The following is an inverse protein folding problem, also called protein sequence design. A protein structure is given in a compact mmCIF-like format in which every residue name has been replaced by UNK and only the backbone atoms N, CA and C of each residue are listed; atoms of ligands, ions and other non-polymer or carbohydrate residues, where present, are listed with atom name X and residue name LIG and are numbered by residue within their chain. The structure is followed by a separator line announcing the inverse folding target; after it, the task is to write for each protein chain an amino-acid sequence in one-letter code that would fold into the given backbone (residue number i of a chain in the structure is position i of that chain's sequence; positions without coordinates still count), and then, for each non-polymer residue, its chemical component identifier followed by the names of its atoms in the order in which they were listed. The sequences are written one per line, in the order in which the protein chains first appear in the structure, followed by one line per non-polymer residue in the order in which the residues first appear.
data_IF_931081161986
#
_entry.id   IF_931081161986
#
_cell.length_a   1.000
_cell.length_b   1.000
_cell.length_c   1.000
_cell.angle_alpha   90.00
_cell.angle_beta   90.00
_cell.angle_gamma   90.00
#
_symmetry.space_group_name_H-M   'P 1'
#
loop_
_entity.id
_entity.type
_entity.pdbx_description
1 polymer ?
#
# COMPACT_ATOMS: atom_id res chain seq x y z
N UNK A 1 -14.09 20.38 -10.01
CA UNK A 1 -14.16 19.77 -11.15
C UNK A 1 -13.48 20.99 -12.69
N UNK A 2 -12.55 21.03 -13.33
CA UNK A 2 -12.40 21.64 -14.42
C UNK A 2 -12.21 21.10 -15.95
N UNK A 3 -12.15 21.98 -16.81
CA UNK A 3 -11.85 21.23 -18.01
C UNK A 3 -10.98 20.16 -18.87
N UNK A 4 -10.60 19.83 -17.80
CA UNK A 4 -9.60 18.57 -18.55
C UNK A 4 -9.81 17.70 -17.60
N UNK A 5 -10.50 17.64 -16.18
CA UNK A 5 -11.28 16.80 -15.61
C UNK A 5 -12.59 16.46 -16.08
N UNK A 6 -12.85 17.44 -16.84
CA UNK A 6 -14.42 17.16 -17.24
C UNK A 6 -14.02 16.40 -18.58
N UNK A 7 -12.94 16.96 -19.51
CA UNK A 7 -12.74 15.90 -20.74
C UNK A 7 -12.46 14.82 -20.92
N UNK A 8 -11.71 14.35 -19.34
CA UNK A 8 -11.23 12.72 -18.93
C UNK A 8 -12.75 12.46 -18.47
N UNK A 9 -13.18 12.69 -17.75
CA UNK A 9 -14.54 12.05 -17.71
C UNK A 9 -15.74 11.93 -18.64
N UNK A 10 -15.53 12.50 -19.82
CA UNK A 10 -16.57 12.62 -20.91
C UNK A 10 -15.54 11.67 -21.63
N UNK A 11 -14.76 11.22 -21.66
CA UNK A 11 -13.35 9.85 -22.25
C UNK A 11 -14.25 8.61 -21.88
N UNK A 12 -14.83 8.39 -21.03
CA UNK A 12 -15.03 7.45 -19.95
C UNK A 12 -16.55 7.21 -20.39
N UNK A 13 -16.81 5.28 -20.73
CA UNK A 13 -18.22 5.33 -21.52
C UNK A 13 -19.40 5.81 -20.68
N UNK A 14 -20.60 6.26 -20.73
CA UNK A 14 -21.69 6.51 -19.91
C UNK A 14 -21.96 5.56 -18.76
N UNK A 15 -21.95 3.68 -19.26
CA UNK A 15 -22.37 2.90 -18.60
C UNK A 15 -21.36 3.09 -17.16
N UNK A 16 -20.11 2.75 -17.24
CA UNK A 16 -18.96 3.39 -15.76
C UNK A 16 -19.01 4.48 -15.31
N UNK A 17 -19.52 5.53 -16.17
CA UNK A 17 -19.87 6.21 -15.15
C UNK A 17 -21.43 6.65 -14.47
N UNK A 18 -22.17 5.73 -14.92
CA UNK A 18 -23.32 5.40 -13.90
C UNK A 18 -23.00 4.59 -12.74
N UNK A 19 -22.24 3.68 -12.85
CA UNK A 19 -21.71 2.78 -11.98
C UNK A 19 -21.29 3.49 -11.17
N UNK A 20 -20.08 4.19 -11.15
CA UNK A 20 -19.48 5.30 -10.58
C UNK A 20 -20.55 6.01 -9.29
N UNK A 21 -21.68 6.36 -10.09
CA UNK A 21 -22.50 7.50 -9.31
C UNK A 21 -23.40 6.37 -8.44
N UNK A 22 -23.77 5.35 -8.89
CA UNK A 22 -24.66 4.53 -7.56
C UNK A 22 -23.28 4.08 -6.75
N UNK A 23 -22.38 3.68 -6.67
CA UNK A 23 -21.07 3.62 -5.84
C UNK A 23 -21.32 4.83 -4.89
N UNK A 24 -20.67 6.17 -5.49
CA UNK A 24 -20.62 7.34 -5.26
C UNK A 24 -22.21 7.67 -3.74
N UNK A 25 -23.61 7.44 -4.51
CA UNK A 25 -24.17 7.35 -3.93
C UNK A 25 -24.79 6.52 -2.42
N UNK A 26 -23.97 5.38 -2.56
CA UNK A 26 -23.53 4.46 -1.19
C UNK A 26 -22.83 4.80 -0.33
N UNK A 27 -21.36 5.62 -0.81
CA UNK A 27 -20.54 6.24 0.09
C UNK A 27 -21.12 7.32 0.52
N UNK A 28 -22.23 7.82 0.37
CA UNK A 28 -23.06 9.49 1.01
C UNK A 28 -23.40 8.68 2.28
N UNK A 29 -23.55 7.74 2.66
CA UNK A 29 -24.25 6.82 3.82
C UNK A 29 -23.26 6.31 4.37
N UNK A 30 -21.84 6.98 3.91
CA UNK A 30 -20.45 5.91 4.85
C UNK A 30 -20.36 6.67 6.21
N UNK A 31 -19.71 6.66 7.21
CA UNK A 31 -19.31 7.36 8.27
C UNK A 31 -17.68 8.13 7.79
N UNK A 32 -17.40 9.07 8.04
CA UNK A 32 -16.25 9.67 7.87
C UNK A 32 -15.02 9.12 8.47
N UNK A 33 -14.29 8.86 7.53
CA UNK A 33 -13.07 8.03 8.18
C UNK A 33 -13.23 6.85 7.56
N UNK A 34 -14.31 5.91 6.60
CA UNK A 34 -14.66 5.03 6.14
C UNK A 34 -13.26 4.55 5.24
N UNK A 35 -12.66 3.54 5.39
CA UNK A 35 -11.99 2.79 4.81
C UNK A 35 -12.39 2.17 3.49
N UNK A 36 -12.47 2.09 2.11
CA UNK A 36 -12.70 1.16 1.12
C UNK A 36 -11.79 1.20 -0.20
N UNK A 37 -12.33 -0.01 -0.73
CA UNK A 37 -11.58 0.56 -2.06
C UNK A 37 -12.46 0.29 -3.65
N UNK A 38 -12.07 0.45 -4.49
CA UNK A 38 -13.17 0.82 -5.82
C UNK A 38 -13.66 -0.87 -6.29
N UNK A 39 -12.72 -1.66 -5.99
CA UNK A 39 -12.89 -3.36 -5.90
C UNK A 39 -14.16 -3.88 -5.42
N UNK A 40 -13.96 -2.99 -3.98
CA UNK A 40 -14.67 -3.56 -2.90
C UNK A 40 -16.22 -2.66 -2.95
N UNK A 41 -16.40 -1.61 -3.64
CA UNK A 41 -17.54 -0.75 -3.74
C UNK A 41 -18.10 -1.78 -5.07
N UNK A 42 -17.22 -2.05 -6.10
CA UNK A 42 -17.95 -2.44 -6.80
C UNK A 42 -18.23 -4.16 -6.77
N UNK A 43 -18.41 -4.99 -6.20
CA UNK A 43 -18.57 -6.05 -5.49
C UNK A 43 -19.86 -5.88 -4.88
N UNK A 44 -19.80 -4.77 -3.50
CA UNK A 44 -20.85 -4.74 -2.40
C UNK A 44 -22.14 -3.77 -2.99
N UNK A 45 -21.93 -2.97 -4.27
CA UNK A 45 -23.19 -2.59 -4.56
C UNK A 45 -23.76 -3.15 -6.19
N UNK A 46 -22.46 -3.43 -7.16
CA UNK A 46 -23.11 -4.22 -8.24
C UNK A 46 -23.29 -5.75 -8.49
N UNK A 47 -22.52 -6.44 -7.30
CA UNK A 47 -22.77 -7.65 -7.50
C UNK A 47 -21.73 -8.24 -8.20
N UNK A 48 -21.13 -7.83 -8.98
CA UNK A 48 -19.94 -8.30 -9.60
C UNK A 48 -18.81 -9.19 -8.88
N UNK A 49 -18.57 -10.52 -8.99
CA UNK A 49 -17.97 -11.28 -9.04
C UNK A 49 -16.26 -11.62 -9.91
N UNK A 50 -15.17 -10.95 -9.32
CA UNK A 50 -13.97 -11.61 -9.69
C UNK A 50 -13.71 -11.81 -11.56
N UNK A 51 -14.51 -11.29 -12.41
CA UNK A 51 -14.01 -11.63 -13.70
C UNK A 51 -14.09 -10.01 -14.71
N UNK A 52 -13.88 -8.76 -14.14
CA UNK A 52 -14.10 -7.33 -14.68
C UNK A 52 -12.71 -7.11 -15.07
N UNK A 53 -13.33 -6.18 -16.42
CA UNK A 53 -12.40 -5.75 -17.80
C UNK A 53 -11.20 -4.98 -16.73
N UNK A 54 -9.81 -5.38 -16.60
CA UNK A 54 -8.97 -4.30 -16.06
C UNK A 54 -9.42 -2.76 -16.93
N UNK A 55 -9.64 -2.48 -18.05
CA UNK A 55 -9.93 -1.26 -18.63
C UNK A 55 -10.90 -0.65 -17.38
N UNK A 56 -11.97 -1.40 -17.82
CA UNK A 56 -13.08 -0.86 -17.05
C UNK A 56 -12.85 -0.33 -15.58
N UNK A 57 -11.95 -1.46 -14.87
CA UNK A 57 -11.88 -1.08 -13.35
C UNK A 57 -10.87 -0.04 -13.33
N UNK A 58 -10.05 0.39 -14.12
CA UNK A 58 -9.43 1.88 -13.96
C UNK A 58 -10.33 3.03 -14.62
N UNK A 59 -11.11 2.89 -15.60
CA UNK A 59 -12.05 3.72 -16.10
C UNK A 59 -13.00 4.11 -14.55
N UNK A 60 -13.46 2.99 -14.15
CA UNK A 60 -14.31 2.89 -13.01
C UNK A 60 -14.19 3.69 -12.06
N UNK A 61 -12.64 3.46 -11.62
CA UNK A 61 -11.60 4.44 -10.88
C UNK A 61 -11.62 5.32 -10.99
N UNK A 62 -11.25 5.77 -11.66
CA UNK A 62 -11.29 7.42 -12.43
C UNK A 62 -12.15 8.43 -12.35
N UNK A 63 -13.93 7.75 -12.86
CA UNK A 63 -14.75 8.48 -12.63
C UNK A 63 -15.02 8.44 -11.24
N UNK A 64 -15.12 7.72 -10.21
CA UNK A 64 -15.40 7.43 -8.73
C UNK A 64 -14.78 8.92 -7.95
N UNK A 65 -13.78 9.07 -8.54
CA UNK A 65 -12.23 10.25 -8.33
C UNK A 65 -13.03 11.40 -8.61
N UNK A 66 -13.25 11.51 -9.55
CA UNK A 66 -13.71 12.91 -10.51
C UNK A 66 -14.93 13.34 -10.13
N UNK A 67 -16.07 12.41 -10.14
CA UNK A 67 -17.54 12.67 -9.46
C UNK A 67 -17.33 12.68 -7.90
N UNK A 68 -16.47 12.39 -7.15
CA UNK A 68 -16.49 12.31 -5.67
C UNK A 68 -17.08 13.74 -5.00
N UNK A 69 -16.29 14.69 -6.09
CA UNK A 69 -16.42 16.11 -5.67
C UNK A 69 -17.62 16.84 -6.03
N UNK A 70 -18.56 16.19 -7.05
CA UNK A 70 -19.91 16.70 -7.16
C UNK A 70 -21.35 16.10 -5.98
N UNK A 71 -20.29 14.81 -5.24
CA UNK A 71 -21.23 14.64 -4.46
C UNK A 71 -20.94 14.59 -3.17
N UNK A 72 -20.18 16.04 -2.58
CA UNK A 72 -19.82 16.55 -2.30
C UNK A 72 -18.56 15.80 -0.76
N UNK A 73 -18.54 14.69 -1.49
CA UNK A 73 -17.23 13.85 -0.62
C UNK A 73 -16.09 14.10 -1.36
N UNK A 74 -15.05 13.77 -0.22
CA UNK A 74 -13.01 14.00 -0.22
C UNK A 74 -12.68 12.20 0.02
N UNK A 75 -12.49 11.57 -1.19
CA UNK A 75 -11.51 10.49 -1.09
C UNK A 75 -10.42 10.77 -1.13
N UNK A 76 -10.12 10.07 -0.09
CA UNK A 76 -8.74 10.76 1.00
C UNK A 76 -7.60 9.12 0.15
N UNK A 77 -6.93 9.55 -1.10
CA UNK A 77 -5.58 8.49 -1.63
C UNK A 77 -4.38 8.72 -1.03
N UNK A 78 -4.03 9.73 -0.04
CA UNK A 78 -2.69 10.27 1.15
C UNK A 78 -1.93 9.12 1.26
N UNK A 79 -2.76 7.89 1.69
CA UNK A 79 -1.60 7.34 2.63
C UNK A 79 -1.01 6.20 1.75
N UNK A 80 -1.18 6.71 0.42
CA UNK A 80 -1.09 6.16 -0.96
C UNK A 80 0.27 6.94 -1.69
N UNK A 81 0.37 8.30 -1.11
CA UNK A 81 1.31 9.26 -1.75
C UNK A 81 2.42 9.19 -1.64
N UNK A 82 3.35 9.05 -2.77
CA UNK A 82 4.81 8.66 -2.95
C UNK A 82 5.04 7.43 -2.62
N UNK A 83 4.39 6.89 -2.68
CA UNK A 83 4.33 4.53 -2.40
C UNK A 83 3.63 4.51 -4.14
N UNK A 84 4.26 2.87 -4.04
CA UNK A 84 4.13 2.39 -5.93
C UNK A 84 3.20 1.02 -4.87
N UNK A 85 1.87 1.38 -5.37
CA UNK A 85 1.00 0.13 -4.57
C UNK A 85 0.01 -0.47 -5.49
N UNK A 86 0.21 -1.59 -5.81
CA UNK A 86 -0.91 -2.48 -6.75
C UNK A 86 -1.51 -1.46 -7.61
N UNK A 87 -2.51 -2.03 -8.10
CA UNK A 87 -3.54 -0.90 -9.16
C UNK A 87 -4.74 0.07 -8.32
N UNK A 88 -4.28 1.07 -9.01
CA UNK A 88 -5.36 1.96 -8.35
C UNK A 88 -6.94 1.69 -7.93
N UNK A 89 -7.63 0.74 -8.54
CA UNK A 89 -8.63 0.32 -7.99
C UNK A 89 -8.67 -0.73 -6.58
N UNK A 90 -7.70 -1.03 -6.69
CA UNK A 90 -7.36 -1.70 -5.30
C UNK A 90 -6.63 -1.29 -3.85
N UNK A 91 -6.45 0.25 -4.71
CA UNK A 91 -5.87 0.74 -3.25
C UNK A 91 -6.76 1.51 -2.60
N UNK A 92 -6.50 1.40 -1.19
CA UNK A 92 -7.78 1.96 -0.51
C UNK A 92 -7.54 3.78 0.10
N UNK A 93 -9.38 4.55 -0.03
CA UNK A 93 -9.34 5.41 0.27
C UNK A 93 -9.98 6.06 1.55
N UNK A 94 -9.77 6.85 2.38
CA UNK A 94 -11.11 7.07 2.94
C UNK A 94 -12.10 8.15 2.91
N UNK A 95 -12.85 8.15 3.13
CA UNK A 95 -13.98 8.87 2.72
C UNK A 95 -14.33 9.70 3.86
N UNK A 96 -14.34 11.27 3.25
CA UNK A 96 -14.95 12.48 4.44
C UNK A 96 -15.76 13.11 3.70
N UNK A 97 -16.70 13.71 4.08
CA UNK A 97 -17.47 14.57 4.03
C UNK A 97 -17.46 15.88 4.11
N UNK A 98 -17.22 16.96 2.52
CA UNK A 98 -16.81 17.87 2.31
C UNK A 98 -16.87 19.36 3.96
N UNK A 99 -18.29 19.08 4.18
CA UNK A 99 -18.49 19.80 5.48
C UNK A 99 -17.62 19.62 7.35
N UNK A 100 -17.64 18.36 7.05
CA UNK A 100 -16.53 17.57 8.30
C UNK A 100 -15.17 17.99 7.75
N UNK A 101 -14.66 17.59 6.63
CA UNK A 101 -13.54 17.74 6.24
C UNK A 101 -12.88 18.80 6.08
N UNK A 102 -13.83 20.31 6.34
CA UNK A 102 -13.60 21.51 5.88
C UNK A 102 -13.39 22.18 7.97
N UNK A 103 -13.85 21.31 8.61
CA UNK A 103 -14.04 21.39 9.98
C UNK A 103 -12.24 21.04 10.60
N UNK A 104 -11.91 19.75 10.16
CA UNK A 104 -10.78 19.02 10.38
C UNK A 104 -9.65 19.57 9.28
N UNK A 105 -9.88 20.55 9.16
CA UNK A 105 -8.29 21.47 8.13
C UNK A 105 -8.03 20.40 6.95
N UNK A 106 -8.68 20.00 6.17
CA UNK A 106 -8.51 18.77 5.27
C UNK A 106 -8.56 19.73 3.69
N UNK A 107 -9.06 21.37 3.76
CA UNK A 107 -9.33 22.37 2.64
C UNK A 107 -8.11 22.89 2.48
N UNK A 108 -6.91 23.16 3.53
CA UNK A 108 -6.18 24.21 3.02
C UNK A 108 -5.11 23.47 2.40
N UNK A 109 -4.11 24.07 1.17
CA UNK A 109 -3.88 23.75 0.52
C UNK A 109 -1.84 23.55 1.28
N UNK A 110 -2.16 23.86 1.95
CA UNK A 110 -0.83 24.00 2.64
C UNK A 110 -1.36 23.27 3.94
N UNK A 111 -1.28 21.70 3.77
CA UNK A 111 -1.09 20.37 4.92
C UNK A 111 -0.31 20.54 5.82
N UNK A 112 -0.18 21.29 6.66
CA UNK A 112 0.28 21.36 7.94
C UNK A 112 0.54 20.19 8.24
N UNK A 113 1.96 20.22 8.92
CA UNK A 113 2.86 19.10 9.31
C UNK A 113 2.98 18.73 10.65
N UNK A 114 1.78 19.46 10.93
CA UNK A 114 0.91 19.08 12.57
C UNK A 114 0.12 18.40 12.96
N UNK A 115 -0.46 18.31 11.94
CA UNK A 115 -1.61 17.15 11.70
C UNK A 115 -1.28 15.67 10.86
N UNK A 116 -0.39 15.08 10.51
CA UNK A 116 -0.02 14.13 10.04
C UNK A 116 0.56 12.96 11.60
N UNK A 117 -0.03 12.90 12.35
CA UNK A 117 0.42 11.93 13.31
C UNK A 117 -0.92 10.07 13.20
N UNK A 118 -0.44 10.23 12.02
CA UNK A 118 -0.48 8.46 11.37
C UNK A 118 0.50 8.26 10.77
N UNK A 119 1.76 8.54 11.76
CA UNK A 119 2.77 7.77 11.18
C UNK A 119 2.37 5.78 11.40
N UNK A 120 2.31 5.58 9.92
CA UNK A 120 2.45 4.09 10.15
C UNK A 120 2.08 3.15 10.95
N UNK A 121 1.13 2.60 11.76
CA UNK A 121 1.41 1.49 13.13
C UNK A 121 2.34 0.85 12.82
N UNK A 122 2.89 -0.30 11.64
CA UNK A 122 3.87 -1.12 11.37
C UNK A 122 5.00 -0.56 10.83
N UNK A 123 5.16 0.72 10.73
CA UNK A 123 6.86 1.59 10.01
C UNK A 123 7.67 0.92 10.42
N UNK A 124 7.81 1.22 12.02
CA UNK A 124 8.62 0.87 12.82
C UNK A 124 9.44 -0.17 12.75
N UNK A 125 8.60 -1.18 13.09
CA UNK A 125 8.74 -2.62 13.34
C UNK A 125 8.91 -3.36 11.93
N UNK A 126 8.35 -2.76 10.55
CA UNK A 126 8.90 -3.27 10.28
C UNK A 126 10.30 -3.00 9.60
N UNK A 127 10.89 -1.23 9.96
CA UNK A 127 12.00 -1.46 9.83
C UNK A 127 12.68 -1.33 10.39
N UNK A 128 12.69 -2.30 11.77
CA UNK A 128 13.16 -2.90 12.78
C UNK A 128 13.75 -4.03 12.37
N UNK A 129 12.53 -4.49 11.81
CA UNK A 129 12.73 -6.20 11.06
C UNK A 129 13.50 -6.00 9.52
N UNK A 130 13.88 -5.24 9.25
CA UNK A 130 15.00 -4.92 7.42
C UNK A 130 16.07 -4.65 8.42
N UNK A 131 16.31 -3.93 9.13
CA UNK A 131 17.29 -3.64 10.02
C UNK A 131 18.07 -5.17 10.26
N UNK A 132 17.10 -6.14 11.34
CA UNK A 132 17.87 -6.72 11.42
C UNK A 132 18.31 -7.99 10.88
N UNK A 133 17.51 -8.20 9.41
CA UNK A 133 17.65 -9.07 8.48
C UNK A 133 18.82 -8.37 7.88
N UNK A 134 19.41 -7.32 7.26
CA UNK A 134 20.34 -6.42 6.44
C UNK A 134 21.97 -6.75 7.53
N UNK A 135 21.13 -6.23 8.85
CA UNK A 135 22.45 -6.37 9.21
C UNK A 135 23.33 -7.83 9.84
N UNK A 136 22.46 -8.58 9.46
CA UNK A 136 22.79 -10.13 9.18
C UNK A 136 23.54 -10.70 7.62
N UNK A 137 22.59 -9.98 6.84
CA UNK A 137 22.75 -10.12 5.45
C UNK A 137 24.40 -9.69 4.81
N UNK A 138 24.09 -8.33 5.29
CA UNK A 138 25.13 -7.69 4.53
C UNK A 138 25.63 -6.97 6.11
N UNK A 139 26.73 -7.43 6.52
CA UNK A 139 27.43 -6.98 7.78
C UNK A 139 28.67 -6.03 6.97
N UNK A 140 29.50 -6.36 6.08
CA UNK A 140 30.34 -5.36 5.33
C UNK A 140 29.75 -4.28 4.47
N UNK A 141 28.31 -4.48 4.37
CA UNK A 141 28.11 -2.91 3.70
C UNK A 141 27.56 -1.57 4.14
N UNK A 142 27.97 -0.89 3.61
CA UNK A 142 26.89 0.16 3.86
C UNK A 142 25.29 0.62 4.03
N UNK A 143 24.34 0.08 4.34
CA UNK A 143 23.00 0.12 3.92
C UNK A 143 22.48 1.88 4.33
N UNK A 144 21.93 1.66 2.89
CA UNK A 144 21.65 3.05 3.14
C UNK A 144 20.60 3.94 3.99
N UNK A 145 20.31 5.04 4.40
CA UNK A 145 19.96 5.45 5.81
C UNK A 145 18.49 5.79 5.53
N UNK A 146 18.42 5.78 4.01
CA UNK A 146 16.79 5.41 3.75
C UNK A 146 16.38 4.69 2.96
N UNK A 147 15.71 3.65 3.50
CA UNK A 147 15.09 2.38 2.45
C UNK A 147 13.60 2.36 2.47
N UNK A 148 13.17 2.03 1.24
CA UNK A 148 11.73 2.48 0.76
C UNK A 148 11.40 0.92 0.69
N UNK A 149 10.21 0.83 1.77
CA UNK A 149 9.90 -0.82 1.41
C UNK A 149 8.08 -0.80 1.08
N UNK A 150 7.15 -1.17 0.64
CA UNK A 150 5.94 -1.94 0.59
C UNK A 150 5.37 -2.76 1.86
N UNK A 151 4.24 -2.78 1.90
CA UNK A 151 3.57 -4.23 2.61
C UNK A 151 2.10 -4.71 2.10
N UNK A 152 1.70 -6.07 2.25
CA UNK A 152 -0.11 -5.99 1.70
C UNK A 152 -0.01 -6.92 3.32
N UNK A 153 -1.19 -6.42 3.65
CA UNK A 153 -1.93 -7.68 4.72
C UNK A 153 -2.55 -8.47 3.99
N UNK A 154 -1.80 -9.75 4.70
CA UNK A 154 -2.33 -11.24 4.23
C UNK A 154 -3.76 -11.35 5.29
N UNK A 155 -4.70 -11.80 4.36
CA UNK A 155 -6.07 -12.35 4.77
C UNK A 155 -5.52 -13.48 5.67
N UNK A 156 -5.41 -13.39 7.19
CA UNK A 156 -5.65 -14.32 7.89
C UNK A 156 -6.45 -13.92 9.12
N UNK A 157 -7.45 -14.95 9.55
CA UNK A 157 -8.07 -14.94 10.34
C UNK A 157 -8.07 -14.96 11.86
N UNK A 158 -6.69 -15.46 12.12
CA UNK A 158 -6.24 -15.12 13.49
C UNK A 158 -4.86 -14.75 13.73
N UNK A 159 -4.28 -13.85 12.85
CA UNK A 159 -3.24 -13.28 12.83
C UNK A 159 -3.14 -12.05 11.96
N UNK A 160 -2.40 -11.01 12.50
CA UNK A 160 -2.67 -10.10 11.27
C UNK A 160 -0.66 -10.28 10.86
N UNK A 161 -0.61 -10.39 9.51
CA UNK A 161 0.75 -10.97 9.20
C UNK A 161 0.56 -9.92 7.67
N UNK A 162 1.96 -9.07 7.71
CA UNK A 162 2.21 -8.16 6.44
C UNK A 162 3.14 -9.04 5.92
N UNK A 163 3.11 -9.16 4.12
CA UNK A 163 3.93 -9.43 3.31
C UNK A 163 5.00 -8.10 3.02
N UNK A 164 6.04 -7.91 3.33
CA UNK A 164 6.73 -6.79 3.19
C UNK A 164 7.70 -7.18 2.28
N UNK A 165 7.87 -5.96 1.19
CA UNK A 165 8.94 -5.56 0.29
C UNK A 165 9.37 -4.83 0.20
N UNK A 166 11.22 -4.91 0.20
CA UNK A 166 11.87 -3.81 0.11
C UNK A 166 13.33 -3.76 -0.84
N UNK A 167 13.07 -2.68 -2.10
CA UNK A 167 14.28 -2.80 -2.80
C UNK A 167 15.20 -1.62 -2.57
N UNK A 168 16.49 -1.86 -2.77
CA UNK A 168 17.32 -0.77 -2.59
C UNK A 168 18.75 -1.66 -3.10
N UNK A 169 19.57 -0.32 -3.76
CA UNK A 169 20.74 -0.39 -4.31
C UNK A 169 21.69 0.17 -3.51
N UNK A 170 23.26 -1.18 -3.28
CA UNK A 170 24.08 -0.39 -2.83
C UNK A 170 25.73 -0.97 -3.70
N UNK A 171 26.66 -0.39 -3.68
CA UNK A 171 27.69 -0.74 -4.41
C UNK A 171 27.42 -1.47 -6.19
N UNK A 172 26.34 -0.64 -6.73
CA UNK A 172 26.31 -1.35 -7.99
C UNK A 172 25.26 -2.54 -8.40
N UNK A 173 24.69 -2.62 -6.91
CA UNK A 173 23.84 -4.30 -6.22
C UNK A 173 22.71 -3.63 -6.24
N UNK A 174 21.70 -4.26 -7.26
CA UNK A 174 20.27 -4.28 -6.68
C UNK A 174 19.81 -5.45 -5.43
N UNK A 175 19.21 -5.18 -4.87
CA UNK A 175 18.75 -6.11 -3.59
C UNK A 175 17.06 -6.09 -3.48
N UNK A 176 16.81 -7.21 -3.60
CA UNK A 176 15.11 -7.26 -3.30
C UNK A 176 14.85 -8.16 -2.06
N UNK A 177 14.64 -7.92 -1.27
CA UNK A 177 14.08 -8.43 0.27
C UNK A 177 12.53 -8.50 0.36
N UNK A 178 12.04 -10.17 0.22
CA UNK A 178 10.81 -9.80 0.68
C UNK A 178 10.75 -10.98 1.94
N UNK A 179 9.31 -10.76 2.72
CA UNK A 179 9.53 -11.83 4.02
C UNK A 179 7.89 -11.24 4.58
N UNK A 180 7.49 -12.52 5.23
CA UNK A 180 6.27 -12.37 5.97
C UNK A 180 6.73 -11.40 7.54
N UNK A 181 6.28 -10.17 8.62
CA UNK A 181 6.21 -9.85 9.09
C UNK A 181 4.60 -10.65 9.90
N UNK A 182 4.49 -11.35 10.89
CA UNK A 182 3.67 -11.61 12.03
C UNK A 182 3.67 -10.23 12.94
N UNK A 183 2.64 -9.09 13.56
CA UNK A 183 2.81 -8.40 13.69
C UNK A 183 2.56 -8.54 15.64
N UNK A 184 1.86 -9.59 15.32
CA UNK A 184 2.03 -10.35 17.22
C UNK A 184 0.27 -10.34 17.03
N UNK A 185 -0.37 -9.61 16.08
CA UNK A 185 -1.61 -8.85 17.02
C UNK A 185 -2.98 -10.06 16.17
N UNK A 186 -3.66 -10.25 17.00
CA UNK A 186 -5.26 -11.05 16.47
C UNK A 186 -5.03 -10.55 14.90
N UNK A 187 -5.87 -11.35 14.05
CA UNK A 187 -6.92 -10.81 13.09
C UNK A 187 -8.36 -10.47 13.24
N UNK A 188 -9.03 -11.04 12.67
CA UNK A 188 -10.41 -10.87 12.80
C UNK A 188 -11.07 -11.06 14.02
N UNK A 189 -10.62 -12.17 14.56
CA UNK A 189 -10.90 -12.88 15.59
C UNK A 189 -10.07 -12.24 16.63
N UNK A 190 -11.19 -12.00 17.97
CA UNK A 190 -10.63 -11.39 19.28
C UNK A 190 -10.17 -12.74 20.05
N UNK A 191 -8.37 -13.05 20.37
CA UNK A 191 -8.02 -13.67 21.21
C UNK A 191 -8.14 -13.63 22.12
N UNK A 192 -8.45 -14.80 23.39
CA UNK A 192 -8.64 -14.92 24.96
C UNK A 192 -7.18 -15.06 25.27
N UNK A 193 -6.07 -15.06 24.35
CA UNK A 193 -4.51 -15.46 24.85
C UNK A 193 -3.77 -14.57 24.66
N UNK A 194 -2.60 -14.21 25.37
CA UNK A 194 -1.46 -12.82 25.35
C UNK A 194 -0.94 -12.96 24.06
N UNK A 195 -0.85 -12.16 22.92
CA UNK A 195 -0.15 -11.23 21.65
C UNK A 195 1.39 -12.30 21.43
N UNK A 196 0.97 -12.81 20.68
CA UNK A 196 2.31 -13.57 20.36
C UNK A 196 3.28 -12.06 20.15
N UNK A 197 4.88 -12.54 20.27
CA UNK A 197 5.97 -11.59 19.80
C UNK A 197 5.93 -11.52 18.41
N UNK A 198 5.74 -9.98 17.86
CA UNK A 198 6.28 -10.33 16.22
C UNK A 198 7.44 -10.98 15.86
N UNK A 199 7.47 -11.39 14.83
CA UNK A 199 7.73 -12.79 13.77
C UNK A 199 8.22 -12.21 12.20
N UNK A 200 8.99 -12.66 11.61
CA UNK A 200 9.66 -12.64 10.47
C UNK A 200 9.82 -14.34 9.66
N UNK A 201 9.14 -14.38 8.89
CA UNK A 201 8.77 -15.73 7.98
C UNK A 201 9.17 -15.43 6.79
N UNK A 202 9.38 -16.81 6.24
CA UNK A 202 9.64 -16.93 4.77
C UNK A 202 10.56 -15.99 3.85
N UNK A 203 11.75 -15.25 4.63
CA UNK A 203 12.71 -14.05 4.35
C UNK A 203 13.71 -14.67 2.91
N UNK A 204 12.74 -14.09 1.85
CA UNK A 204 14.01 -14.03 0.67
C UNK A 204 14.85 -12.78 0.28
N UNK A 205 16.27 -13.02 0.23
CA UNK A 205 16.84 -11.61 -0.30
C UNK A 205 17.89 -12.35 -1.48
N UNK A 206 17.57 -11.52 -2.34
CA UNK A 206 18.11 -11.76 -3.66
C UNK A 206 19.32 -10.38 -4.00
N UNK A 207 20.34 -10.42 -4.63
CA UNK A 207 21.02 -9.29 -5.23
C UNK A 207 21.34 -9.71 -6.62
N UNK A 208 21.54 -8.32 -7.71
CA UNK A 208 21.55 -8.62 -8.88
C UNK A 208 22.23 -7.45 -9.11
N UNK A 209 23.36 -7.64 -10.32
CA UNK A 209 24.57 -6.40 -10.77
C UNK A 209 23.78 -5.74 -11.47
N UNK A 210 23.95 -4.13 -11.26
CA UNK A 210 23.59 -2.90 -12.31
C UNK A 210 23.67 -3.37 -13.43
N UNK A 211 25.19 -3.35 -13.61
CA UNK A 211 25.69 -3.55 -15.01
C UNK A 211 26.48 -4.79 -15.58
N UNK A 212 26.05 -6.03 -14.68
CA UNK A 212 26.74 -7.57 -15.14
C UNK A 212 25.48 -8.23 -14.50
N UNK A 213 26.06 -9.52 -15.26
CA UNK A 213 24.75 -11.02 -15.38
C UNK A 213 25.59 -11.17 -13.58
N UNK A 214 25.60 -10.83 -12.78
CA UNK A 214 25.63 -11.32 -11.43
C UNK A 214 24.64 -11.37 -10.55
N UNK A 215 24.52 -12.41 -10.41
CA UNK A 215 23.20 -12.94 -9.46
C UNK A 215 23.39 -13.68 -7.99
N UNK A 216 23.36 -13.11 -7.15
CA UNK A 216 23.38 -13.86 -5.65
C UNK A 216 22.24 -13.68 -5.02
N UNK A 217 21.95 -15.49 -3.71
CA UNK A 217 20.90 -14.86 -3.11
C UNK A 217 21.55 -15.65 -1.91
N UNK A 218 20.65 -15.02 -0.67
CA UNK A 218 21.25 -15.06 0.33
C UNK A 218 20.50 -16.17 1.51
N UNK A 219 20.59 -17.20 1.50
CA UNK A 219 20.25 -18.06 2.77
C UNK A 219 19.71 -17.39 4.11
N UNK A 220 18.09 -17.58 4.77
CA UNK A 220 18.29 -17.11 5.99
C UNK A 220 18.32 -18.28 7.17
N UNK A 221 18.78 -19.30 6.86
CA UNK A 221 18.42 -20.57 7.65
C UNK A 221 20.43 -20.52 7.89
N UNK A 222 21.32 -20.30 7.00
CA UNK A 222 22.27 -20.91 6.91
C UNK A 222 23.33 -19.65 7.51
N UNK A 223 22.43 -18.33 7.06
CA UNK A 223 23.12 -16.70 7.05
C UNK A 223 24.10 -16.42 6.38
N UNK A 224 24.02 -17.53 4.91
CA UNK A 224 25.16 -17.05 3.85
C UNK A 224 24.92 -16.80 2.89
N UNK A 225 25.51 -16.12 1.80
CA UNK A 225 25.15 -16.07 0.77
C UNK A 225 25.69 -17.12 -0.27
N UNK A 226 24.60 -18.18 -0.90
CA UNK A 226 25.31 -18.60 -1.91
C UNK A 226 27.08 -18.07 -2.79
N UNK A 227 27.14 -16.90 -3.16
CA UNK A 227 28.03 -16.82 -3.66
C UNK A 227 28.64 -15.69 -2.86
N UNK A 228 30.16 -15.24 -3.18
CA UNK A 228 30.42 -14.18 -2.53
C UNK A 228 29.70 -12.42 -3.41
N UNK A 229 29.59 -11.60 -1.90
CA UNK A 229 29.06 -10.24 -2.67
C UNK A 229 30.16 -9.79 -3.14
N UNK A 230 30.51 -8.93 -3.96
CA UNK A 230 31.42 -7.94 -4.29
C UNK A 230 31.31 -6.49 -3.33
N UNK A 231 32.21 -6.50 -3.35
CA UNK A 231 32.66 -5.49 -1.93
C UNK A 231 32.79 -4.09 -2.91
N UNK A 232 32.49 -2.99 -2.35
CA UNK A 232 33.04 -1.64 -2.82
C UNK A 232 34.27 -1.24 -2.91
N UNK A 233 33.85 -0.99 -4.16
CA UNK A 233 35.53 -0.82 -4.88
C UNK A 233 35.67 1.00 -5.03
#
# INVERSE_FOLDING_TARGET
MDREELDELMSIDLETRRDAEMILFALEQAPDGFNTTTYRQLEAQLGCESDMDIDYLFDLHTAIMLLSETHGLKLDMSRHDYKFEGLPFNLGYDIWHRKDAAANGMFDDEASLKNRDWSDEHDDMIADAIADILFKALPAHVIPPKLRFSYENVLVLDAEILNVCCLFEVARLSFFLSFELNTGRGGECIFLEPDPEPSTEGVSLTCEGIDDDFTAVWDSNAIEWDKPLPLDR
#
